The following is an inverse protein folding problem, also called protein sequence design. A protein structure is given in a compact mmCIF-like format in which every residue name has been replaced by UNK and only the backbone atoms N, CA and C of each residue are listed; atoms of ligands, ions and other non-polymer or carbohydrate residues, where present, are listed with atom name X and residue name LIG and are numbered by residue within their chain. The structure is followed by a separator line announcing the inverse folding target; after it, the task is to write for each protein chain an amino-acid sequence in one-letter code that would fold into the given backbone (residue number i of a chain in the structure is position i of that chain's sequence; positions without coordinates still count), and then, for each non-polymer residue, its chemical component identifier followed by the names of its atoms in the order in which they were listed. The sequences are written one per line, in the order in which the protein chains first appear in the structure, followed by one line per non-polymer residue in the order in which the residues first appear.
data_IF_319496760757
#
_entry.id   IF_319496760757
#
_cell.length_a   1.000
_cell.length_b   1.000
_cell.length_c   1.000
_cell.angle_alpha   90.00
_cell.angle_beta   90.00
_cell.angle_gamma   90.00
#
_symmetry.space_group_name_H-M   'P 1'
#
loop_
_entity.id
_entity.type
_entity.pdbx_description
1 polymer ?
#
# COMPACT_ATOMS: atom_id res chain seq x y z
N UNK A 1 1.50 1.93 39.69
CA UNK A 1 1.60 2.03 39.21
C UNK A 1 2.15 1.81 38.84
N UNK A 2 1.89 1.32 38.91
CA UNK A 2 2.41 1.38 37.72
C UNK A 2 2.79 1.69 37.62
N UNK A 3 3.16 1.99 37.07
CA UNK A 3 3.15 1.61 36.69
C UNK A 3 3.10 1.97 35.79
N UNK A 4 3.59 1.97 36.34
CA UNK A 4 3.45 2.06 35.60
C UNK A 4 3.55 1.93 34.43
N UNK A 5 3.23 2.35 34.55
CA UNK A 5 3.28 2.87 33.87
C UNK A 5 2.73 2.82 33.22
N UNK A 6 3.61 1.92 33.28
CA UNK A 6 3.32 1.53 32.33
C UNK A 6 2.41 0.77 31.79
N UNK A 7 2.24 0.78 31.01
CA UNK A 7 1.18 1.19 30.43
C UNK A 7 0.78 -0.19 30.29
N UNK A 8 0.60 -0.49 30.66
CA UNK A 8 0.07 -1.85 30.42
C UNK A 8 -0.18 -1.93 29.30
N UNK A 9 0.19 -2.58 29.06
CA UNK A 9 -0.14 -2.75 27.64
C UNK A 9 -1.63 -3.20 27.88
N UNK A 10 -1.94 -3.12 27.03
CA UNK A 10 -2.70 -3.11 27.07
C UNK A 10 -3.45 -4.50 26.41
N UNK A 11 -4.07 -4.45 26.70
CA UNK A 11 -5.09 -4.73 26.94
C UNK A 11 -5.43 -4.80 25.87
N UNK A 12 -5.79 -4.50 25.11
CA UNK A 12 -5.80 -3.34 23.97
C UNK A 12 -7.41 -4.67 23.59
N UNK A 13 -8.89 -4.07 24.80
CA UNK A 13 -9.81 -4.14 23.90
C UNK A 13 -9.76 -3.98 23.04
N UNK A 14 -9.41 -3.04 22.38
CA UNK A 14 -9.95 -2.15 21.26
C UNK A 14 -8.26 -2.31 20.70
N UNK A 15 -8.68 -2.80 19.79
CA UNK A 15 -7.19 -2.96 19.20
C UNK A 15 -6.94 -1.57 18.42
N UNK A 16 -4.67 -1.70 18.80
CA UNK A 16 -4.70 -0.61 18.24
C UNK A 16 -4.24 -0.73 17.18
N UNK A 17 -4.22 0.76 16.10
CA UNK A 17 -3.49 1.16 14.82
C UNK A 17 -2.26 0.21 14.90
N UNK A 18 -1.69 0.08 13.90
CA UNK A 18 -0.80 -1.03 13.56
C UNK A 18 0.25 0.32 13.38
N UNK A 19 1.10 0.66 13.92
CA UNK A 19 1.99 1.79 13.87
C UNK A 19 3.26 1.43 12.90
N UNK A 20 3.33 2.20 11.37
CA UNK A 20 3.57 1.75 10.20
C UNK A 20 5.47 1.93 10.17
N UNK A 21 6.38 1.10 10.40
CA UNK A 21 7.95 1.44 10.57
C UNK A 21 7.94 1.65 9.75
N UNK A 22 7.84 1.95 7.96
CA UNK A 22 8.08 1.72 6.94
C UNK A 22 8.13 3.04 6.27
N UNK A 23 8.71 4.24 6.41
CA UNK A 23 8.47 5.52 6.08
C UNK A 23 9.45 6.00 4.65
N UNK A 24 9.55 4.80 3.96
CA UNK A 24 10.59 5.62 2.49
C UNK A 24 10.10 4.11 1.31
N UNK A 25 9.91 4.65 0.61
CA UNK A 25 10.43 3.35 -0.38
C UNK A 25 11.04 3.57 -1.39
N UNK A 26 11.68 2.65 -2.25
CA UNK A 26 12.36 3.27 -3.28
C UNK A 26 11.22 2.77 -4.98
N UNK A 27 11.76 3.84 -5.63
CA UNK A 27 11.15 3.76 -6.79
C UNK A 27 11.78 3.06 -8.02
N UNK A 28 11.16 2.95 -9.02
CA UNK A 28 12.13 2.17 -9.87
C UNK A 28 13.27 2.90 -10.43
N UNK A 29 13.07 4.11 -10.73
CA UNK A 29 14.46 4.82 -11.07
C UNK A 29 15.28 4.75 -9.70
N UNK A 30 15.28 4.31 -8.59
CA UNK A 30 15.73 4.52 -7.77
C UNK A 30 15.63 5.29 -6.77
N UNK A 31 14.99 6.52 -7.24
CA UNK A 31 15.05 7.53 -5.88
C UNK A 31 14.02 6.89 -4.63
N UNK A 32 14.25 7.90 -3.76
CA UNK A 32 13.71 6.96 -2.54
C UNK A 32 12.35 8.49 -2.12
N UNK A 33 11.24 8.24 -1.92
CA UNK A 33 10.07 8.66 -1.54
C UNK A 33 9.18 8.72 -0.47
N UNK A 34 9.00 9.16 0.17
CA UNK A 34 7.96 9.10 1.29
C UNK A 34 7.49 7.87 1.13
N UNK A 35 6.84 6.75 1.88
CA UNK A 35 5.85 6.08 2.24
C UNK A 35 4.68 6.91 2.53
N UNK A 36 3.42 6.41 1.45
CA UNK A 36 2.17 7.36 1.56
C UNK A 36 0.69 6.23 1.54
N UNK A 37 0.63 5.67 2.75
CA UNK A 37 -0.80 5.17 2.29
C UNK A 37 -1.79 4.82 1.19
N UNK A 38 -2.06 6.48 1.69
CA UNK A 38 -2.83 6.97 0.44
C UNK A 38 -3.00 6.62 -0.69
N UNK A 39 -1.70 6.35 -1.31
CA UNK A 39 -1.45 6.04 -2.77
C UNK A 39 -2.11 4.61 -3.20
N UNK A 40 -1.99 3.95 -2.12
CA UNK A 40 -2.31 2.63 -2.13
C UNK A 40 -3.79 2.46 -2.05
N UNK A 41 -4.62 3.13 -1.01
CA UNK A 41 -5.91 3.30 -0.84
C UNK A 41 -6.90 3.63 -2.48
N UNK A 42 -5.93 5.01 -2.77
CA UNK A 42 -6.60 5.50 -3.72
C UNK A 42 -6.22 4.53 -5.24
N UNK A 43 -5.47 3.79 -5.32
CA UNK A 43 -4.51 2.37 -6.41
C UNK A 43 -6.08 1.27 -6.30
N UNK A 44 -6.39 0.60 -4.61
CA UNK A 44 -7.34 0.09 -5.02
C UNK A 44 -8.72 0.61 -5.19
N UNK A 45 -9.21 1.48 -5.06
CA UNK A 45 -10.12 2.12 -5.12
C UNK A 45 -10.28 2.15 -6.67
N UNK A 46 -9.68 3.08 -7.44
CA UNK A 46 -9.59 2.94 -8.83
C UNK A 46 -9.50 1.45 -9.56
N UNK A 47 -9.63 0.86 -8.84
CA UNK A 47 -9.02 -0.53 -9.19
C UNK A 47 -10.76 -1.17 -9.34
N UNK A 48 -10.88 -0.83 -8.42
CA UNK A 48 -12.63 -1.37 -7.58
C UNK A 48 -13.36 -0.48 -8.48
N UNK A 49 -13.22 0.44 -8.67
CA UNK A 49 -14.51 1.31 -9.25
C UNK A 49 -14.28 0.84 -10.76
N UNK A 50 -13.41 0.64 -11.44
CA UNK A 50 -13.69 0.22 -12.59
C UNK A 50 -14.32 -1.13 -12.97
N UNK A 51 -14.73 -1.90 -12.06
CA UNK A 51 -15.82 -3.05 -12.07
C UNK A 51 -16.85 -2.40 -11.53
N UNK A 52 -16.85 -1.04 -11.10
CA UNK A 52 -18.34 -0.64 -10.78
C UNK A 52 -18.66 -0.05 -9.33
N UNK A 53 -17.03 -0.57 -8.55
CA UNK A 53 -17.17 -0.98 -6.94
C UNK A 53 -17.21 0.31 -6.48
N UNK A 54 -17.58 1.30 -5.12
CA UNK A 54 -17.39 1.88 -5.00
C UNK A 54 -17.13 2.19 -3.35
N UNK A 55 -16.77 1.30 -2.48
CA UNK A 55 -16.26 1.59 -1.49
C UNK A 55 -14.79 1.85 -1.10
N UNK A 56 -14.62 3.29 -0.89
CA UNK A 56 -13.65 3.78 -0.07
C UNK A 56 -13.39 3.12 1.10
N UNK A 57 -14.55 2.92 1.93
CA UNK A 57 -13.97 2.32 3.20
C UNK A 57 -13.58 0.95 3.43
N UNK A 58 -13.75 0.19 2.28
CA UNK A 58 -13.36 -1.22 2.09
C UNK A 58 -11.70 -0.97 1.30
N UNK A 59 -11.91 -0.10 0.64
CA UNK A 59 -10.42 0.32 0.32
C UNK A 59 -9.51 0.79 1.26
N UNK A 60 -9.38 1.37 2.29
CA UNK A 60 -8.53 1.87 3.32
C UNK A 60 -8.75 0.33 4.10
N UNK A 61 -9.84 -0.54 4.35
CA UNK A 61 -9.12 -1.45 5.49
C UNK A 61 -8.34 -2.54 4.65
N UNK A 62 -8.25 -2.88 3.47
CA UNK A 62 -7.63 -3.52 2.59
C UNK A 62 -5.63 -2.89 2.59
N UNK A 63 -6.38 -1.34 2.32
CA UNK A 63 -4.86 -1.18 2.62
C UNK A 63 -4.04 -0.90 3.59
N UNK A 64 -4.80 -1.03 5.25
CA UNK A 64 -4.37 -1.26 6.51
C UNK A 64 -3.57 -2.94 6.26
N UNK A 65 -4.46 -3.65 5.89
CA UNK A 65 -4.05 -5.24 5.79
C UNK A 65 -2.67 -4.91 5.05
N UNK A 66 -2.35 -4.26 4.04
CA UNK A 66 -1.41 -4.55 3.11
C UNK A 66 -0.31 -3.58 3.63
N UNK A 67 -0.05 -2.71 4.75
CA UNK A 67 0.45 -1.99 5.42
C UNK A 67 1.06 -2.95 6.59
N UNK A 68 0.08 -3.50 7.21
CA UNK A 68 0.50 -4.57 8.47
C UNK A 68 1.03 -5.42 8.03
N UNK A 69 1.13 -6.36 6.42
CA UNK A 69 1.76 -7.13 5.60
C UNK A 69 3.32 -6.66 5.39
N UNK A 70 3.38 -5.42 5.07
CA UNK A 70 4.39 -5.11 4.54
C UNK A 70 5.59 -4.87 6.06
N UNK A 71 4.85 -4.25 7.51
CA UNK A 71 5.54 -4.09 8.52
C UNK A 71 6.05 -5.36 8.91
N UNK A 72 5.43 -6.74 8.70
CA UNK A 72 5.64 -7.82 9.34
C UNK A 72 6.85 -8.41 8.27
N UNK A 73 7.10 -8.00 7.25
CA UNK A 73 7.86 -8.63 6.27
C UNK A 73 9.19 -8.02 6.06
N UNK A 74 9.25 -6.69 7.01
CA UNK A 74 10.13 -5.93 6.47
C UNK A 74 10.79 -5.84 7.85
N UNK A 75 11.84 -5.24 8.37
CA UNK A 75 12.24 -4.82 9.85
C UNK A 75 12.16 -2.96 9.95
N UNK A 76 12.22 -2.91 10.70
CA UNK A 76 11.87 -1.17 11.11
C UNK A 76 12.88 -0.67 10.67
N UNK A 77 12.71 0.30 9.62
CA UNK A 77 13.76 1.20 8.53
C UNK A 77 14.03 0.67 7.40
N UNK A 78 13.48 -0.24 6.51
CA UNK A 78 14.05 -0.83 5.92
C UNK A 78 13.09 0.44 4.88
N UNK A 79 14.04 0.15 3.65
CA UNK A 79 12.69 0.41 2.29
C UNK A 79 12.75 -0.23 1.18
N UNK A 80 11.32 -0.97 1.13
CA UNK A 80 10.96 -1.18 0.32
C UNK A 80 10.59 -1.07 -0.97
N UNK A 81 10.86 -1.87 -2.03
CA UNK A 81 10.44 -0.83 -3.33
C UNK A 81 9.35 -1.01 -3.31
N UNK A 82 8.85 0.22 -4.46
CA UNK A 82 7.60 0.10 -5.25
C UNK A 82 6.72 -1.16 -5.57
N UNK A 83 7.81 -2.08 -6.85
CA UNK A 83 7.06 -3.32 -7.13
C UNK A 83 7.17 -3.95 -5.80
N UNK A 84 7.83 -4.23 -5.01
CA UNK A 84 7.18 -5.25 -3.68
C UNK A 84 5.99 -4.85 -3.08
N UNK A 85 5.69 -3.57 -2.96
CA UNK A 85 4.04 -3.46 -1.97
C UNK A 85 3.17 -3.53 -3.02
N UNK A 86 3.60 -3.19 -4.27
CA UNK A 86 2.11 -3.66 -5.21
C UNK A 86 2.24 -4.95 -5.61
N UNK A 87 3.37 -5.79 -5.29
CA UNK A 87 3.18 -7.60 -4.86
C UNK A 87 2.44 -7.49 -3.77
N UNK A 88 2.29 -6.98 -2.56
CA UNK A 88 1.56 -6.85 -1.12
C UNK A 88 -0.05 -6.52 -1.47
N UNK A 89 -0.27 -5.70 -2.42
CA UNK A 89 -1.42 -4.75 -2.79
C UNK A 89 -2.04 -6.12 -3.48
N UNK A 90 -1.18 -7.01 -4.45
CA UNK A 90 -2.17 -7.86 -5.45
C UNK A 90 -2.38 -9.14 -4.34
N UNK A 91 -1.51 -9.54 -3.50
CA UNK A 91 -1.60 -10.46 -2.75
C UNK A 91 -2.79 -10.54 -1.33
N UNK A 92 -2.87 -9.04 -1.16
CA UNK A 92 -4.07 -8.79 -0.41
C UNK A 92 -5.49 -9.24 -0.82
N UNK A 93 -5.66 -8.23 -2.01
CA UNK A 93 -7.12 -8.31 -2.53
C UNK A 93 -7.36 -9.42 -2.74
N UNK A 94 -6.47 -10.83 -3.43
CA UNK A 94 -6.74 -12.28 -4.07
C UNK A 94 -6.87 -12.72 -2.68
N UNK A 95 -6.40 -12.72 -1.27
CA UNK A 95 -6.56 -13.63 -0.24
C UNK A 95 -8.05 -12.67 0.49
N UNK A 96 -8.46 -11.98 0.14
CA UNK A 96 -9.86 -11.07 0.78
C UNK A 96 -10.91 -11.61 -0.60
N UNK A 97 -10.98 -12.41 -1.65
CA UNK A 97 -11.46 -12.40 -2.45
C UNK A 97 -12.19 -11.92 -3.42
N UNK A 98 -10.74 -10.60 -3.63
CA UNK A 98 -11.57 -9.82 -4.17
C UNK A 98 -10.21 -9.89 -5.99
N UNK A 99 -10.35 -11.06 -6.43
CA UNK A 99 -9.60 -11.28 -7.57
C UNK A 99 -10.04 -10.89 -9.01
N UNK A 100 -11.24 -10.32 -8.86
CA UNK A 100 -11.06 -9.40 -10.14
C UNK A 100 -10.58 -8.00 -9.79
N UNK A 101 -10.71 -7.54 -8.22
CA UNK A 101 -10.14 -6.26 -8.57
C UNK A 101 -8.35 -6.29 -8.60
N UNK A 102 -8.50 -7.87 -7.73
CA UNK A 102 -6.56 -7.73 -7.93
C UNK A 102 -6.24 -7.50 -9.38
N UNK A 103 -6.93 -8.44 -10.24
CA UNK A 103 -6.63 -8.62 -11.58
C UNK A 103 -6.82 -6.76 -12.44
N UNK A 104 -7.75 -6.54 -12.08
CA UNK A 104 -7.96 -4.67 -12.68
C UNK A 104 -6.54 -3.94 -12.40
N UNK A 105 -6.32 -4.46 -11.16
CA UNK A 105 -5.05 -3.52 -10.10
C UNK A 105 -3.74 -4.34 -11.09
N UNK A 106 -3.41 -5.30 -11.25
CA UNK A 106 -2.52 -5.58 -11.65
C UNK A 106 -2.31 -4.87 -13.78
N UNK A 107 -3.78 -5.21 -14.28
CA UNK A 107 -3.34 -4.20 -15.47
C UNK A 107 -3.01 -2.35 -15.01
N UNK A 108 -3.70 -2.35 -14.47
CA UNK A 108 -3.40 -0.76 -14.00
C UNK A 108 -1.97 -0.46 -14.00
N UNK A 109 -1.42 -1.22 -13.31
CA UNK A 109 0.19 -1.05 -12.61
C UNK A 109 1.11 -1.50 -13.99
N UNK A 110 0.69 -2.40 -14.79
CA UNK A 110 1.23 -2.51 -16.01
C UNK A 110 1.28 -1.77 -16.95
N UNK A 111 -0.45 -1.14 -17.18
CA UNK A 111 0.23 0.12 -18.28
C UNK A 111 0.74 1.15 -18.14
N UNK A 112 0.48 1.48 -16.15
CA UNK A 112 1.48 2.49 -16.06
C UNK A 112 3.03 2.36 -16.35
N UNK A 113 3.52 1.12 -15.87
CA UNK A 113 4.59 0.87 -16.52
C UNK A 113 4.83 0.88 -17.72
N UNK A 114 4.13 0.67 -19.05
CA UNK A 114 4.48 0.60 -20.09
C UNK A 114 4.36 2.27 -20.61
N UNK A 115 3.39 2.92 -20.06
CA UNK A 115 3.46 4.15 -20.29
C UNK A 115 4.73 5.11 -20.44
N UNK A 116 5.18 4.78 -18.89
CA UNK A 116 6.06 5.41 -18.47
C UNK A 116 8.13 5.47 -18.92
N UNK A 117 8.11 3.56 -19.63
CA UNK A 117 8.89 3.39 -19.92
C UNK A 117 8.88 3.55 -21.78
N UNK A 118 7.63 3.93 -22.55
CA UNK A 118 7.84 4.56 -24.01
C UNK A 118 7.75 5.71 -24.07
N UNK A 119 7.25 6.57 -22.76
CA UNK A 119 7.68 8.08 -22.97
C UNK A 119 9.25 8.45 -22.21
N UNK A 120 9.31 9.27 -22.71
CA UNK A 120 10.51 10.17 -22.81
C UNK A 120 10.12 11.07 -21.39
N UNK A 121 11.13 11.13 -20.75
CA UNK A 121 10.99 12.02 -19.54
C UNK A 121 10.07 13.37 -20.26
N UNK A 122 9.39 13.60 -19.46
CA UNK A 122 8.82 14.65 -19.44
C UNK A 122 8.55 15.31 -17.63
N UNK A 123 9.61 16.44 -17.75
CA UNK A 123 9.32 17.01 -16.72
C UNK A 123 8.11 17.22 -15.90
N UNK A 124 7.59 17.16 -14.79
CA UNK A 124 6.63 17.61 -14.42
C UNK A 124 5.52 16.36 -14.02
N UNK A 125 5.89 15.22 -14.90
CA UNK A 125 5.22 14.06 -14.59
C UNK A 125 4.99 13.91 -13.40
N UNK A 126 3.58 13.51 -13.27
CA UNK A 126 3.37 13.06 -11.99
C UNK A 126 3.74 11.60 -11.55
N UNK A 127 4.01 11.10 -10.95
CA UNK A 127 4.04 9.93 -10.56
C UNK A 127 3.59 9.48 -9.44
N UNK A 128 2.70 8.67 -9.82
CA UNK A 128 1.29 8.35 -8.85
C UNK A 128 1.26 7.13 -8.33
N UNK A 129 2.20 6.61 -7.82
CA UNK A 129 2.50 5.50 -7.35
C UNK A 129 2.21 4.42 -7.95
#
# INVERSE_FOLDING_TARGET
MNTDGASPPQLDLFPQPQQNKISRIIKRDGRLVAFNKLKITNAIYRAAASLGGRDQDRSAFLTDQVVHRINEAYPPGATPSVEDIQDFVERVLIDNGHAKTAKAFILYRYEKTKTRDQKPEVSGVQDNI
#
